data_IF_605670926064
#
_entry.id   IF_605670926064
#
_cell.length_a   1.000
_cell.length_b   1.000
_cell.length_c   1.000
_cell.angle_alpha   90.00
_cell.angle_beta   90.00
_cell.angle_gamma   90.00
#
_symmetry.space_group_name_H-M   'P 1'
#
loop_
_entity.id
_entity.type
_entity.pdbx_description
1 polymer ?
#
# COMPACT_ATOMS: atom_id res chain seq x y z
N UNK A 1 -11.20 5.43 31.56
CA UNK A 1 -10.68 4.71 29.56
C UNK A 1 -9.30 5.42 29.06
N UNK A 2 -8.41 4.48 28.23
CA UNK A 2 -7.33 4.49 27.83
C UNK A 2 -7.63 5.52 26.51
N UNK A 3 -6.67 6.64 26.14
CA UNK A 3 -7.08 7.44 25.21
C UNK A 3 -6.85 6.60 24.17
N UNK A 4 -7.13 6.99 23.23
CA UNK A 4 -7.38 5.88 21.90
C UNK A 4 -5.77 6.48 21.47
N UNK A 5 -5.10 7.21 21.90
CA UNK A 5 -3.69 7.44 20.81
C UNK A 5 -2.42 6.45 22.11
N UNK A 6 -2.75 6.22 23.42
CA UNK A 6 -1.84 5.50 24.28
C UNK A 6 -2.31 4.06 23.56
N UNK A 7 -3.16 3.47 23.09
CA UNK A 7 -3.26 2.20 22.71
C UNK A 7 -2.65 2.06 20.90
N UNK A 8 -3.01 3.08 20.38
CA UNK A 8 -2.59 3.15 18.60
C UNK A 8 -1.06 3.90 18.70
N UNK A 9 -0.34 4.24 19.71
CA UNK A 9 0.72 4.53 19.18
C UNK A 9 2.15 3.61 19.04
N UNK A 10 2.56 3.71 18.30
CA UNK A 10 3.84 2.40 17.42
C UNK A 10 3.21 1.25 17.15
N UNK A 11 1.78 1.84 16.48
CA UNK A 11 0.97 0.05 16.01
C UNK A 11 1.84 0.36 14.40
N UNK A 12 1.62 -0.99 13.90
CA UNK A 12 1.28 -1.41 12.11
C UNK A 12 0.40 -1.77 12.05
N UNK A 13 -0.46 -1.33 11.03
CA UNK A 13 -1.74 -1.46 10.53
C UNK A 13 -1.98 -1.48 9.16
N UNK A 14 -2.72 -2.95 8.75
CA UNK A 14 -2.46 -3.44 7.38
C UNK A 14 -4.27 -2.93 6.89
N UNK A 15 -4.49 -2.37 5.87
CA UNK A 15 -5.95 -2.00 5.92
C UNK A 15 -5.95 -2.46 4.20
N UNK A 16 -7.33 -3.52 3.99
CA UNK A 16 -7.51 -3.62 3.04
C UNK A 16 -8.37 -2.94 2.00
N UNK A 17 -8.37 -2.04 1.16
CA UNK A 17 -9.53 -1.06 0.75
C UNK A 17 -10.35 -1.89 -0.30
N UNK A 18 -11.48 -2.79 0.25
CA UNK A 18 -12.24 -3.42 -0.36
C UNK A 18 -13.70 -2.89 -0.21
N UNK A 19 -14.49 -3.15 -1.18
CA UNK A 19 -16.26 -2.73 -1.10
C UNK A 19 -16.80 -1.67 -1.79
N UNK A 20 -16.19 -0.57 -1.93
CA UNK A 20 -15.96 0.17 -3.09
C UNK A 20 -16.92 0.51 -3.82
N UNK A 21 -16.68 -0.80 -4.94
CA UNK A 21 -17.92 -1.02 -6.26
C UNK A 21 -18.92 -1.58 -5.50
N UNK A 22 -19.14 -2.15 -4.34
CA UNK A 22 -20.47 -2.79 -3.53
C UNK A 22 -21.33 -1.64 -3.49
N UNK A 23 -20.67 -0.73 -2.45
CA UNK A 23 -21.13 0.33 -1.89
C UNK A 23 -21.87 1.72 -3.05
N UNK A 24 -20.92 2.05 -3.87
CA UNK A 24 -21.66 2.19 -5.06
C UNK A 24 -22.84 1.52 -5.82
N UNK A 25 -22.71 0.50 -6.19
CA UNK A 25 -23.97 -0.43 -6.65
C UNK A 25 -24.93 -0.55 -5.70
N UNK A 26 -24.87 -0.19 -4.71
CA UNK A 26 -26.21 -0.57 -3.48
C UNK A 26 -26.80 0.98 -3.42
N UNK A 27 -25.97 2.03 -4.16
CA UNK A 27 -26.68 3.40 -4.51
C UNK A 27 -27.12 3.86 -5.66
N UNK A 28 -27.23 2.60 -6.65
CA UNK A 28 -27.37 3.08 -8.23
C UNK A 28 -26.27 3.93 -8.85
N UNK A 29 -24.86 4.05 -7.84
CA UNK A 29 -23.82 4.79 -8.61
C UNK A 29 -23.22 4.00 -9.36
N UNK A 30 -21.97 4.47 -10.59
CA UNK A 30 -21.08 3.61 -11.36
C UNK A 30 -19.82 3.11 -10.12
N UNK A 31 -19.61 2.08 -10.39
CA UNK A 31 -18.43 1.67 -9.72
C UNK A 31 -17.28 3.24 -9.26
N UNK A 32 -16.89 3.83 -10.61
CA UNK A 32 -15.80 4.94 -10.58
C UNK A 32 -15.89 5.78 -8.81
N UNK A 33 -17.67 5.63 -8.86
CA UNK A 33 -18.21 6.92 -7.80
C UNK A 33 -17.38 6.31 -6.94
N UNK A 34 -17.52 4.87 -6.43
CA UNK A 34 -17.22 4.30 -4.85
C UNK A 34 -15.65 4.44 -4.69
N UNK A 35 -15.04 4.24 -5.67
CA UNK A 35 -13.49 4.34 -6.02
C UNK A 35 -13.25 5.98 -5.50
N UNK A 36 -14.07 6.92 -6.07
CA UNK A 36 -13.65 8.15 -5.56
C UNK A 36 -14.23 8.09 -4.18
N UNK A 37 -15.22 7.45 -3.82
CA UNK A 37 -15.33 8.12 -1.76
C UNK A 37 -14.42 7.01 -1.35
N UNK A 38 -13.58 5.67 -1.64
CA UNK A 38 -12.74 5.34 -1.07
C UNK A 38 -11.34 6.00 -0.78
N UNK A 39 -10.96 6.56 -2.00
CA UNK A 39 -9.85 7.51 -2.16
C UNK A 39 -9.86 8.73 -0.90
N UNK A 40 -11.24 9.45 -0.54
CA UNK A 40 -11.02 10.51 0.09
C UNK A 40 -11.26 9.70 1.33
N UNK A 41 -11.82 8.79 2.19
CA UNK A 41 -11.59 7.59 3.21
C UNK A 41 -10.50 7.46 3.27
N UNK A 42 -9.65 6.89 2.28
CA UNK A 42 -8.14 6.40 2.31
C UNK A 42 -7.74 7.75 3.11
N UNK A 43 -7.18 8.94 2.70
CA UNK A 43 -7.07 10.11 2.87
C UNK A 43 -7.48 10.57 4.25
N UNK A 44 -8.35 10.68 5.11
CA UNK A 44 -9.15 11.24 6.18
C UNK A 44 -8.62 9.57 6.74
N UNK A 45 -8.18 8.08 6.78
CA UNK A 45 -7.60 7.14 7.82
C UNK A 45 -6.54 7.34 8.06
N UNK A 46 -5.43 7.75 6.78
CA UNK A 46 -3.98 7.90 6.66
C UNK A 46 -3.50 9.37 7.90
N UNK A 47 -4.35 10.40 7.85
CA UNK A 47 -3.78 12.05 8.48
C UNK A 47 -4.65 11.15 10.11
N UNK A 48 -5.58 10.01 10.11
CA UNK A 48 -5.94 10.04 11.34
C UNK A 48 -5.31 8.79 12.05
N UNK A 49 -4.43 7.86 11.39
CA UNK A 49 -3.68 7.17 11.26
C UNK A 49 -2.41 7.96 12.53
N UNK A 50 -1.95 8.81 11.51
CA UNK A 50 -0.78 9.87 11.94
C UNK A 50 -1.23 10.61 13.13
N UNK A 51 -2.13 11.09 13.62
CA UNK A 51 -2.58 11.52 14.84
C UNK A 51 -2.68 10.91 16.07
N UNK A 52 -3.02 9.58 15.52
CA UNK A 52 -3.03 8.63 16.51
C UNK A 52 -1.59 7.89 17.18
N UNK A 53 -0.22 8.46 16.22
CA UNK A 53 0.80 8.15 15.98
C UNK A 53 1.02 6.87 15.86
N UNK A 54 0.16 5.89 14.96
CA UNK A 54 0.56 4.60 14.67
C UNK A 54 2.13 4.56 13.60
N UNK A 55 2.77 3.49 13.76
CA UNK A 55 3.95 4.06 13.22
C UNK A 55 4.32 3.86 11.94
N UNK A 56 3.18 3.00 11.36
CA UNK A 56 3.13 2.31 10.04
C UNK A 56 2.02 2.09 9.33
N UNK A 57 1.12 2.35 8.41
CA UNK A 57 -0.12 1.74 7.93
C UNK A 57 0.36 1.23 6.54
N UNK A 58 -0.07 0.15 5.89
CA UNK A 58 -0.27 -0.73 4.81
C UNK A 58 -1.35 -0.42 3.79
N UNK A 59 -1.74 0.14 3.20
CA UNK A 59 -3.15 0.26 2.62
C UNK A 59 -3.22 -0.64 1.32
N UNK A 60 -3.59 -1.59 1.13
CA UNK A 60 -3.84 -2.68 -0.33
C UNK A 60 -4.89 -1.93 -1.01
N UNK A 61 -4.31 -0.82 -1.76
CA UNK A 61 -4.74 -0.25 -3.06
C UNK A 61 -5.50 -1.11 -4.36
N UNK A 62 -4.19 -1.92 -4.70
CA UNK A 62 -4.57 -2.34 -5.79
C UNK A 62 -3.77 -3.66 -6.25
N UNK A 63 -4.69 -4.76 -6.42
CA UNK A 63 -3.96 -5.83 -6.48
C UNK A 63 -3.25 -6.29 -7.59
N UNK A 64 -2.71 -7.39 -7.80
CA UNK A 64 -2.37 -8.25 -9.39
C UNK A 64 -3.50 -8.24 -10.27
N UNK A 65 -4.61 -9.50 -9.60
CA UNK A 65 -6.14 -9.59 -9.82
C UNK A 65 -6.86 -8.75 -10.05
N UNK A 66 -6.79 -7.30 -9.63
CA UNK A 66 -7.36 -6.44 -10.38
C UNK A 66 -7.69 -5.93 -11.84
N UNK A 67 -6.02 -6.72 -12.79
CA UNK A 67 -6.01 -6.11 -14.33
C UNK A 67 -6.80 -7.21 -14.63
N UNK A 68 -8.04 -7.92 -14.22
CA UNK A 68 -8.63 -8.84 -14.48
C UNK A 68 -9.90 -7.99 -14.62
N UNK A 69 -10.13 -6.79 -14.45
CA UNK A 69 -11.21 -6.03 -14.39
C UNK A 69 -11.84 -5.69 -15.84
N UNK A 70 -12.59 -4.83 -16.02
CA UNK A 70 -12.55 -4.27 -17.76
C UNK A 70 -11.56 -3.36 -17.28
N UNK A 71 -10.89 -3.00 -18.58
CA UNK A 71 -10.14 -2.26 -18.83
C UNK A 71 -10.38 -0.77 -18.69
N UNK A 72 -11.66 -0.17 -18.78
CA UNK A 72 -12.36 1.32 -18.43
C UNK A 72 -12.00 1.24 -16.80
N UNK A 73 -12.32 0.33 -16.35
CA UNK A 73 -12.31 0.73 -14.55
C UNK A 73 -11.39 0.43 -14.34
N UNK A 74 -9.93 -0.04 -14.91
CA UNK A 74 -8.77 -0.17 -14.24
C UNK A 74 -8.31 1.31 -14.63
N UNK A 75 -8.35 1.49 -16.00
CA UNK A 75 -8.07 3.32 -16.46
C UNK A 75 -8.49 3.95 -15.57
N UNK A 76 -9.76 4.24 -15.10
CA UNK A 76 -9.99 5.22 -14.11
C UNK A 76 -9.55 4.64 -12.32
N UNK A 77 -9.42 3.88 -12.24
CA UNK A 77 -8.46 3.79 -10.68
C UNK A 77 -7.14 4.00 -10.98
N UNK A 78 -6.32 3.63 -12.15
CA UNK A 78 -5.47 4.05 -12.37
C UNK A 78 -5.12 5.56 -12.91
N UNK A 79 -5.66 6.12 -13.13
CA UNK A 79 -6.47 7.49 -13.32
C UNK A 79 -6.58 8.35 -11.89
N UNK A 80 -7.65 8.12 -11.42
CA UNK A 80 -7.93 8.30 -9.87
C UNK A 80 -6.34 8.49 -8.95
N UNK A 81 -5.80 7.51 -8.82
CA UNK A 81 -4.12 7.35 -8.45
C UNK A 81 -3.56 8.12 -8.57
N UNK A 82 -3.09 8.77 -10.01
CA UNK A 82 -2.08 9.58 -10.52
C UNK A 82 -2.88 10.80 -9.76
N UNK A 83 -4.00 11.45 -9.82
CA UNK A 83 -4.97 12.62 -9.55
C UNK A 83 -4.46 12.69 -8.00
N UNK A 84 -4.83 11.38 -6.99
CA UNK A 84 -4.74 11.65 -5.65
C UNK A 84 -2.89 11.75 -5.71
N UNK A 85 -2.02 11.21 -6.09
CA UNK A 85 -0.65 11.06 -6.13
C UNK A 85 -0.34 12.55 -6.43
N UNK A 86 -1.08 13.37 -7.18
CA UNK A 86 -0.38 14.77 -7.35
C UNK A 86 -1.33 16.16 -6.51
N UNK A 87 -2.38 15.74 -6.78
CA UNK A 87 -3.42 16.73 -5.19
C UNK A 87 -3.78 16.11 -4.10
N UNK A 88 -3.79 15.06 -3.63
CA UNK A 88 -4.70 14.70 -2.70
C UNK A 88 -4.11 14.30 -1.52
N UNK A 89 -2.73 14.21 -1.65
CA UNK A 89 -1.68 13.86 -0.14
C UNK A 89 -1.12 14.93 0.07
N UNK A 90 -1.53 16.02 1.05
CA UNK A 90 -1.06 17.24 1.67
C UNK A 90 0.11 16.42 2.84
N UNK A 91 1.05 15.64 2.25
CA UNK A 91 2.28 15.04 3.00
C UNK A 91 3.63 16.32 3.55
N UNK A 92 3.58 17.28 2.56
CA UNK A 92 4.39 18.06 2.47
C UNK A 92 4.66 18.64 3.63
N UNK A 93 3.24 19.09 4.77
CA UNK A 93 3.36 19.41 6.20
C UNK A 93 3.52 18.65 6.66
N UNK A 94 3.42 17.44 6.69
CA UNK A 94 3.32 16.17 7.93
C UNK A 94 4.68 15.42 7.75
N UNK A 95 5.15 14.98 8.62
CA UNK A 95 6.31 14.06 8.92
C UNK A 95 5.98 12.99 8.74
N UNK A 96 5.48 12.02 7.38
CA UNK A 96 4.97 11.06 7.01
C UNK A 96 5.99 10.82 5.77
N UNK A 97 6.70 9.80 5.81
CA UNK A 97 7.66 8.74 4.71
C UNK A 97 6.67 7.97 3.88
N UNK A 98 6.72 8.75 2.71
CA UNK A 98 5.71 7.28 1.85
C UNK A 98 6.88 6.38 1.29
N UNK A 99 6.07 5.13 0.94
CA UNK A 99 6.56 3.92 0.29
C UNK A 99 5.27 3.22 -0.82
N UNK A 100 6.11 2.71 -1.52
CA UNK A 100 5.07 1.86 -2.89
C UNK A 100 5.78 0.64 -2.89
N UNK A 101 4.56 -0.17 -2.86
CA UNK A 101 4.80 -2.01 -2.35
C UNK A 101 4.44 -2.44 -3.93
N UNK A 102 5.00 -3.44 -4.22
CA UNK A 102 4.61 -3.97 -5.59
C UNK A 102 5.26 -3.77 -6.71
N UNK A 103 5.08 -4.54 -7.71
CA UNK A 103 5.71 -4.48 -9.00
C UNK A 103 5.29 -3.08 -10.02
N UNK A 104 6.09 -2.21 -10.50
CA UNK A 104 6.26 -1.18 -10.75
C UNK A 104 6.15 -1.50 -12.36
N UNK A 105 6.34 -2.41 -12.51
CA UNK A 105 7.03 -2.26 -14.61
C UNK A 105 5.86 -2.86 -15.35
N UNK A 106 4.69 -2.88 -14.49
CA UNK A 106 2.88 -2.87 -15.30
C UNK A 106 2.40 -1.40 -15.05
N UNK A 107 3.14 -0.47 -14.89
CA UNK A 107 2.34 0.90 -14.23
C UNK A 107 2.73 1.90 -15.70
N UNK A 108 2.27 2.48 -15.84
CA UNK A 108 3.31 3.57 -17.38
C UNK A 108 3.60 4.71 -16.48
N UNK A 109 4.94 5.22 -17.11
CA UNK A 109 6.25 5.84 -16.72
C UNK A 109 5.98 7.04 -16.10
N UNK A 110 5.07 7.39 -16.46
CA UNK A 110 4.26 9.26 -16.23
C UNK A 110 4.01 8.26 -14.16
N UNK A 111 3.01 7.73 -13.92
CA UNK A 111 2.93 6.97 -12.38
C UNK A 111 3.98 6.43 -11.87
N UNK A 112 4.87 5.78 -12.65
CA UNK A 112 6.68 5.44 -12.02
C UNK A 112 7.27 6.38 -11.62
N UNK A 113 7.61 7.55 -12.39
CA UNK A 113 8.27 9.01 -11.87
C UNK A 113 7.59 9.31 -10.71
N UNK A 114 6.30 9.40 -10.66
CA UNK A 114 5.64 10.51 -9.58
C UNK A 114 5.43 9.65 -8.17
N UNK A 115 5.38 8.46 -7.97
CA UNK A 115 5.41 7.53 -7.09
C UNK A 115 7.28 7.68 -6.62
N UNK A 116 8.00 8.08 -7.74
CA UNK A 116 9.77 7.88 -7.34
C UNK A 116 9.81 9.28 -6.18
N UNK A 117 9.34 10.10 -7.22
CA UNK A 117 9.22 11.63 -6.81
C UNK A 117 8.82 12.02 -5.09
N UNK A 118 7.69 11.00 -5.05
CA UNK A 118 6.89 11.28 -3.66
C UNK A 118 8.13 10.18 -2.46
N UNK A 119 8.79 9.28 -2.99
CA UNK A 119 9.06 8.57 -1.85
C UNK A 119 10.76 9.06 -1.66
N UNK A 120 11.42 10.15 -2.79
CA UNK A 120 12.19 10.53 -2.67
C UNK A 120 12.17 11.61 -1.78
N UNK A 121 10.97 12.48 -1.77
CA UNK A 121 10.73 13.97 -1.07
C UNK A 121 9.90 13.57 0.09
N UNK A 122 9.68 12.63 0.50
CA UNK A 122 9.71 11.68 1.95
C UNK A 122 10.69 10.61 2.53
N UNK A 123 11.82 10.78 1.80
CA UNK A 123 12.45 9.86 2.87
C UNK A 123 13.44 10.27 3.85
N UNK A 124 13.61 11.80 4.10
CA UNK A 124 13.67 12.26 5.43
C UNK A 124 13.02 12.38 6.46
N UNK A 125 11.31 11.29 5.74
CA UNK A 125 10.56 12.03 7.33
C UNK A 125 10.93 10.82 7.74
N UNK A 126 10.69 11.11 9.34
CA UNK A 126 11.04 9.97 10.45
C UNK A 126 9.65 9.77 11.50
N UNK A 127 8.33 10.36 10.87
CA UNK A 127 7.14 9.95 11.74
C UNK A 127 6.73 8.55 11.10
N UNK A 128 5.17 8.75 10.53
CA UNK A 128 4.44 7.60 10.15
C UNK A 128 5.00 6.73 9.00
N UNK A 129 5.06 5.72 8.83
CA UNK A 129 5.72 5.55 7.04
C UNK A 129 4.15 4.73 6.85
N UNK A 130 3.63 5.35 5.48
CA UNK A 130 2.51 5.15 4.67
C UNK A 130 2.81 4.26 3.56
N UNK A 131 2.58 3.40 3.45
CA UNK A 131 2.61 2.06 2.30
C UNK A 131 1.94 2.34 1.85
N UNK A 132 1.64 2.28 0.42
CA UNK A 132 0.71 2.06 -0.39
C UNK A 132 0.91 0.81 -1.30
N UNK A 133 0.41 -0.35 -1.22
CA UNK A 133 0.28 -1.33 -2.17
C UNK A 133 -0.06 -1.56 -3.82
N UNK A 134 0.39 -1.11 -4.62
CA UNK A 134 -0.27 -1.11 -5.62
C UNK A 134 0.65 -1.86 -7.00
N UNK A 135 -0.35 -2.99 -7.80
CA UNK A 135 0.30 -4.21 -8.72
C UNK A 135 0.81 -5.00 -7.76
N UNK A 136 0.34 -4.96 -6.81
CA UNK A 136 0.96 -5.65 -5.15
C UNK A 136 0.34 -7.12 -5.44
N UNK A 137 0.50 -8.40 -5.05
CA UNK A 137 0.09 -9.96 -4.56
C UNK A 137 1.04 -10.70 -3.78
N UNK A 138 0.75 -11.29 -2.65
CA UNK A 138 1.44 -12.02 -1.70
C UNK A 138 1.94 -13.03 -2.28
N UNK A 139 1.61 -13.73 -3.52
CA UNK A 139 2.04 -14.60 -4.06
C UNK A 139 3.16 -14.71 -5.19
N UNK A 140 3.12 -13.43 -5.94
CA UNK A 140 3.95 -13.05 -7.00
C UNK A 140 5.59 -11.84 -6.22
N UNK A 141 5.39 -11.70 -4.44
CA UNK A 141 6.07 -11.38 -3.89
C UNK A 141 7.32 -12.61 -3.55
N UNK A 142 6.34 -13.19 -2.93
CA UNK A 142 7.00 -14.53 -2.78
C UNK A 142 7.73 -15.36 -3.91
N UNK A 143 7.28 -15.52 -4.91
CA UNK A 143 8.25 -16.03 -5.79
C UNK A 143 9.03 -14.81 -6.17
N UNK A 144 9.08 -13.65 -6.03
CA UNK A 144 10.22 -13.01 -6.63
C UNK A 144 11.38 -13.18 -6.14
N UNK A 145 10.84 -13.00 -4.47
CA UNK A 145 11.94 -13.09 -3.07
C UNK A 145 12.50 -14.63 -3.30
N UNK A 146 12.02 -15.20 -4.06
CA UNK A 146 12.35 -17.01 -3.82
C UNK A 146 13.81 -16.90 -5.22
N UNK A 147 13.01 -16.18 -6.09
CA UNK A 147 13.96 -16.01 -7.33
C UNK A 147 15.08 -15.17 -7.19
N UNK A 148 15.01 -13.98 -6.36
CA UNK A 148 16.21 -13.42 -6.05
C UNK A 148 17.44 -14.30 -5.37
N UNK A 149 17.20 -15.13 -4.16
CA UNK A 149 17.49 -16.21 -3.49
C UNK A 149 18.23 -16.81 -3.95
N UNK A 150 17.67 -17.61 -4.85
CA UNK A 150 18.16 -18.42 -6.07
C UNK A 150 19.23 -18.10 -6.94
N UNK A 151 18.75 -16.83 -7.26
CA UNK A 151 20.16 -16.46 -8.19
C UNK A 151 21.29 -16.07 -8.04
N UNK A 152 21.53 -15.49 -6.38
CA UNK A 152 22.33 -15.33 -5.36
C UNK A 152 22.81 -16.94 -4.98
N UNK A 153 22.18 -17.92 -5.19
CA UNK A 153 22.45 -19.65 -4.79
C UNK A 153 23.07 -19.66 -5.90
N UNK A 154 23.13 -19.30 -7.74
CA UNK A 154 23.43 -19.77 -8.64
C UNK A 154 24.74 -19.03 -9.29
N UNK A 155 24.64 -17.95 -8.54
CA UNK A 155 25.71 -16.98 -8.42
C UNK A 155 27.17 -17.31 -7.69
N UNK A 156 26.62 -18.60 -6.48
CA UNK A 156 27.82 -18.93 -5.21
C UNK A 156 27.96 -17.98 -4.30
N UNK A 157 27.37 -16.67 -4.17
CA UNK A 157 27.27 -16.17 -3.02
C UNK A 157 26.19 -16.13 -2.08
N UNK A 158 25.70 -17.20 -1.70
CA UNK A 158 24.88 -18.15 -0.88
C UNK A 158 24.71 -19.27 -1.01
N UNK A 159 24.77 -19.94 -0.28
CA UNK A 159 24.36 -21.80 -0.04
C UNK A 159 22.81 -21.89 0.11
N UNK A 160 22.13 -23.27 -0.55
CA UNK A 160 20.80 -23.25 -0.15
C UNK A 160 19.97 -23.27 1.20
N UNK A 161 21.30 -24.03 2.16
CA UNK A 161 21.24 -24.29 3.50
C UNK A 161 21.13 -22.72 4.62
N UNK A 162 22.08 -21.96 3.86
CA UNK A 162 21.99 -21.12 4.64
C UNK A 162 20.87 -19.61 4.06
N UNK A 163 20.13 -20.14 3.62
CA UNK A 163 19.03 -19.12 3.42
C UNK A 163 17.98 -19.45 4.27
N UNK A 164 17.39 -18.17 5.29
CA UNK A 164 16.69 -18.17 6.27
C UNK A 164 15.22 -17.67 6.19
N UNK A 165 14.76 -16.97 7.41
CA UNK A 165 13.43 -16.34 6.61
C UNK A 165 13.51 -14.91 7.27
N UNK A 166 14.61 -14.77 7.85
CA UNK A 166 14.93 -13.21 7.56
C UNK A 166 15.82 -12.93 6.23
N UNK A 167 16.21 -13.39 5.60
CA UNK A 167 16.89 -13.35 4.20
C UNK A 167 15.35 -13.36 3.30
N UNK A 168 14.64 -13.88 4.12
CA UNK A 168 13.56 -14.28 2.99
C UNK A 168 12.40 -12.61 3.13
N UNK A 169 12.38 -12.00 4.59
CA UNK A 169 12.02 -11.05 4.90
C UNK A 169 12.23 -9.97 4.41
N UNK A 170 13.56 -10.32 3.93
CA UNK A 170 15.01 -8.47 3.53
C UNK A 170 14.19 -8.82 1.82
N UNK A 171 13.72 -9.57 1.40
CA UNK A 171 13.69 -9.63 -0.08
C UNK A 171 12.25 -9.25 -0.26
N UNK A 172 11.59 -9.34 0.73
CA UNK A 172 10.14 -8.73 0.59
C UNK A 172 10.10 -7.48 0.24
N UNK A 173 9.01 -6.57 0.01
CA UNK A 173 8.68 -5.30 -0.57
C UNK A 173 8.82 -4.47 0.91
N UNK A 174 8.32 -5.24 1.92
CA UNK A 174 8.39 -4.83 3.19
C UNK A 174 10.08 -4.49 3.55
N UNK A 175 10.88 -4.46 3.32
CA UNK A 175 12.35 -5.19 3.99
C UNK A 175 12.34 -4.03 4.93
N UNK A 176 13.06 -4.35 6.43
CA UNK A 176 13.39 -3.50 7.18
C UNK A 176 11.98 -2.61 7.91
N UNK A 177 10.87 -2.70 7.72
CA UNK A 177 9.92 -2.76 8.28
C UNK A 177 8.81 -3.57 9.47
N UNK A 178 8.22 -3.16 10.58
CA UNK A 178 7.56 -4.11 11.32
C UNK A 178 6.56 -4.57 10.59
N UNK A 179 6.19 -5.77 10.60
CA UNK A 179 4.94 -6.56 10.39
C UNK A 179 3.62 -5.56 11.01
N UNK A 180 2.50 -5.96 10.48
CA UNK A 180 1.30 -5.23 10.81
C UNK A 180 1.28 -6.18 12.23
N UNK A 181 0.47 -5.38 13.29
CA UNK A 181 -0.06 -5.62 14.14
C UNK A 181 -1.66 -5.84 14.64
N UNK A 182 -2.38 -5.10 13.33
CA UNK A 182 -3.75 -5.08 13.18
C UNK A 182 -3.65 -5.23 11.63
N UNK A 183 -4.75 -5.64 10.87
CA UNK A 183 -4.90 -6.07 9.88
C UNK A 183 -6.59 -6.19 9.45
N UNK A 184 -6.86 -4.68 8.66
CA UNK A 184 -8.38 -4.28 8.70
C UNK A 184 -8.94 -4.82 7.28
N UNK A 185 -10.10 -5.42 7.00
CA UNK A 185 -10.68 -5.26 5.81
C UNK A 185 -12.05 -4.10 5.62
N UNK A 186 -12.39 -3.64 4.84
CA UNK A 186 -13.18 -2.42 4.35
C UNK A 186 -12.87 -1.27 5.15
N UNK A 187 -12.39 -0.09 4.36
CA UNK A 187 -12.58 1.20 4.83
C UNK A 187 -13.86 2.23 4.38
N UNK A 188 -14.51 1.79 3.30
CA UNK A 188 -16.36 2.44 3.20
C UNK A 188 -16.86 1.51 3.75
N UNK A 189 -18.13 2.02 4.65
CA UNK A 189 -18.89 1.56 5.16
C UNK A 189 -19.40 0.21 5.00
N UNK A 190 -19.27 -0.36 5.88
CA UNK A 190 -19.68 -1.64 6.66
C UNK A 190 -21.13 -1.96 6.00
N UNK A 191 -21.25 -2.73 4.89
CA UNK A 191 -22.43 -2.90 4.37
C UNK A 191 -22.71 -4.33 4.88
N UNK A 192 -24.04 -4.33 6.18
CA UNK A 192 -24.57 -5.10 6.58
C UNK A 192 -25.84 -4.75 6.58
#
# INVERSE_FOLDING_TARGET
>A
MNHPKEFAEGLSIGIIMDGNGRWAKQRGLPRTAGHKKGAAVFQDIANYCDELGVSSVYFYAFSTENWKRPLEEVNAIMKLFGEYLLKGFNYKDRNIRIKFLGDRAALDAKLQKLMNELEEDSAAKTGMTLNIAVNYGGRPEIVRAARQLAQQVAEGTLKPEDITEEMMSDHMYTAGQKDPDLSLIHISEPTR
#
